data_IF_513049078192
#
_entry.id   IF_513049078192
#
_cell.length_a   1.000
_cell.length_b   1.000
_cell.length_c   1.000
_cell.angle_alpha   90.00
_cell.angle_beta   90.00
_cell.angle_gamma   90.00
#
_symmetry.space_group_name_H-M   'P 1'
#
loop_
_entity.id
_entity.type
_entity.pdbx_description
1 polymer ?
#
# COMPACT_ATOMS: atom_id res chain seq x y z
N UNK A 1 -17.42 27.33 14.48
CA UNK A 1 -17.61 28.12 13.22
C UNK A 1 -17.58 26.30 12.05
N UNK A 2 -18.15 27.05 10.96
CA UNK A 2 -18.31 26.08 9.66
C UNK A 2 -17.31 25.87 9.22
N UNK A 3 -16.63 24.93 8.86
CA UNK A 3 -15.61 24.51 8.08
C UNK A 3 -15.79 24.68 6.36
N UNK A 4 -15.32 25.36 6.01
CA UNK A 4 -15.42 25.11 4.47
C UNK A 4 -14.94 23.84 3.74
N UNK A 5 -16.24 22.83 3.30
CA UNK A 5 -15.89 21.35 2.78
C UNK A 5 -16.28 20.31 3.62
N UNK A 6 -16.54 20.67 5.28
CA UNK A 6 -16.49 19.71 6.01
C UNK A 6 -17.23 18.43 5.98
N UNK A 7 -18.37 18.40 5.05
CA UNK A 7 -19.28 17.69 4.66
C UNK A 7 -18.99 16.57 3.36
N UNK A 8 -17.91 17.51 2.55
CA UNK A 8 -17.10 16.92 1.61
C UNK A 8 -16.44 16.05 2.47
N UNK A 9 -14.77 16.55 3.38
CA UNK A 9 -14.05 15.62 3.68
C UNK A 9 -14.51 14.67 4.77
N UNK A 10 -15.70 14.70 5.76
CA UNK A 10 -16.45 13.63 5.86
C UNK A 10 -16.90 12.17 5.22
N UNK A 11 -17.41 13.04 4.23
CA UNK A 11 -17.59 11.90 3.35
C UNK A 11 -16.64 10.95 2.15
N UNK A 12 -15.36 11.83 2.00
CA UNK A 12 -14.25 11.40 1.37
C UNK A 12 -13.78 10.71 2.78
N UNK A 13 -13.39 10.60 3.57
CA UNK A 13 -13.33 9.79 4.89
C UNK A 13 -13.86 8.61 5.33
N UNK A 14 -15.16 8.79 5.23
CA UNK A 14 -16.20 7.40 4.68
C UNK A 14 -15.67 6.48 3.66
N UNK A 15 -15.27 7.02 2.67
CA UNK A 15 -15.31 6.63 0.94
C UNK A 15 -13.90 5.78 1.33
N UNK A 16 -12.52 6.41 2.34
CA UNK A 16 -11.33 6.28 2.33
C UNK A 16 -11.59 4.93 3.29
N UNK A 17 -11.98 4.88 4.08
CA UNK A 17 -12.12 4.12 5.27
C UNK A 17 -12.81 2.16 4.92
N UNK A 18 -14.33 3.26 3.95
CA UNK A 18 -14.93 2.04 3.33
C UNK A 18 -13.60 0.89 2.17
N UNK A 19 -13.04 1.50 1.47
CA UNK A 19 -11.80 1.48 0.27
C UNK A 19 -10.84 0.44 1.82
N UNK A 20 -10.59 0.92 2.54
CA UNK A 20 -9.67 0.22 3.01
C UNK A 20 -10.50 -0.99 3.65
N UNK A 21 -10.91 -1.14 4.07
CA UNK A 21 -11.82 -2.50 4.93
C UNK A 21 -11.97 -3.47 3.59
N UNK A 22 -12.65 -2.80 2.39
CA UNK A 22 -12.77 -3.58 1.41
C UNK A 22 -11.44 -4.30 0.68
N UNK A 23 -10.56 -3.44 0.88
CA UNK A 23 -9.36 -4.28 0.37
C UNK A 23 -8.74 -4.90 1.25
N UNK A 24 -9.02 -4.93 2.84
CA UNK A 24 -8.35 -5.95 3.66
C UNK A 24 -9.12 -6.65 3.48
N UNK A 25 -10.52 -6.81 3.40
CA UNK A 25 -11.98 -7.99 2.93
C UNK A 25 -10.89 -8.45 1.75
N UNK A 26 -10.51 -8.26 0.62
CA UNK A 26 -9.99 -8.97 -0.43
C UNK A 26 -8.48 -9.34 -0.54
N UNK A 27 -7.88 -8.60 0.24
CA UNK A 27 -6.58 -9.72 0.78
C UNK A 27 -6.87 -10.52 1.88
N UNK A 28 -7.52 -10.84 2.42
CA UNK A 28 -8.05 -11.44 3.64
C UNK A 28 -8.91 -13.13 2.88
N UNK A 29 -9.72 -12.81 2.10
CA UNK A 29 -10.07 -13.90 1.76
C UNK A 29 -8.71 -15.05 0.48
N UNK A 30 -8.29 -13.83 -0.29
CA UNK A 30 -7.35 -15.26 -1.03
C UNK A 30 -6.88 -16.35 -0.22
N UNK A 31 -6.09 -16.07 0.83
CA UNK A 31 -5.52 -17.35 1.91
C UNK A 31 -6.35 -18.17 2.08
N UNK A 32 -8.21 -17.50 2.15
CA UNK A 32 -9.19 -18.88 2.25
C UNK A 32 -9.37 -19.27 0.89
N UNK A 33 -8.98 -19.10 -0.34
CA UNK A 33 -9.14 -19.56 -1.53
C UNK A 33 -7.75 -20.46 -1.62
N UNK A 34 -6.65 -20.91 -1.60
CA UNK A 34 -5.78 -21.58 -1.10
C UNK A 34 -4.75 -21.37 -1.86
N UNK A 35 -4.60 -19.88 -2.32
CA UNK A 35 -3.32 -18.83 -2.31
C UNK A 35 -2.27 -18.90 -1.04
N UNK A 36 -1.19 -19.55 -1.67
CA UNK A 36 0.11 -19.34 -0.23
C UNK A 36 0.14 -17.43 -0.49
N UNK A 37 0.21 -17.17 0.99
CA UNK A 37 0.55 -15.50 1.60
C UNK A 37 1.59 -14.97 0.89
N UNK A 38 2.11 -14.57 -0.39
CA UNK A 38 2.99 -13.46 -1.34
C UNK A 38 3.44 -12.72 -0.28
N UNK A 39 4.96 -12.59 -0.08
CA UNK A 39 5.26 -11.64 0.78
C UNK A 39 4.89 -10.46 0.28
N UNK A 40 4.82 -10.13 -0.79
CA UNK A 40 4.22 -8.68 -1.72
C UNK A 40 2.68 -8.55 -1.17
N UNK A 41 1.94 -9.42 -1.16
CA UNK A 41 0.46 -9.76 -0.59
C UNK A 41 0.51 -8.63 0.88
N UNK A 42 1.23 -9.26 1.87
CA UNK A 42 1.49 -8.50 3.04
C UNK A 42 2.11 -7.51 3.08
N UNK A 43 2.90 -7.01 2.02
CA UNK A 43 3.35 -5.65 1.85
C UNK A 43 2.31 -4.65 1.00
N UNK A 44 2.00 -5.21 0.07
CA UNK A 44 0.56 -4.26 -0.20
C UNK A 44 -0.43 -3.74 1.09
N UNK A 45 -0.79 -5.03 1.38
CA UNK A 45 -1.67 -4.80 2.51
C UNK A 45 -1.28 -3.49 3.35
N UNK A 46 -0.38 -3.95 3.80
CA UNK A 46 0.33 -3.23 5.18
C UNK A 46 0.38 -1.81 4.20
N UNK A 47 1.03 -1.06 2.93
CA UNK A 47 1.27 -0.06 2.38
C UNK A 47 -0.13 0.27 2.26
N UNK A 48 -1.39 0.01 1.33
CA UNK A 48 -2.32 0.59 1.38
C UNK A 48 -2.95 1.15 2.53
N UNK A 49 -3.29 0.16 3.36
CA UNK A 49 -4.01 0.41 4.80
C UNK A 49 -3.38 1.71 5.51
N UNK A 50 -2.06 1.76 5.48
CA UNK A 50 -1.01 2.75 6.05
C UNK A 50 -1.51 4.49 5.69
N UNK A 51 -2.01 4.09 4.00
CA UNK A 51 -1.83 5.22 2.99
C UNK A 51 -3.27 5.23 3.12
N UNK A 52 -3.80 4.56 3.73
CA UNK A 52 -5.47 4.67 3.78
C UNK A 52 -5.94 5.44 4.99
N UNK A 53 -5.37 5.41 6.17
CA UNK A 53 -5.39 6.00 7.29
C UNK A 53 -5.05 7.27 7.63
N UNK A 54 -3.74 7.14 6.83
CA UNK A 54 -3.15 8.78 7.00
C UNK A 54 -3.88 9.89 5.90
N UNK A 55 -4.25 9.33 4.89
CA UNK A 55 -5.21 10.21 4.68
C UNK A 55 -6.51 10.31 5.01
N UNK A 56 -7.30 9.43 6.02
CA UNK A 56 -8.55 9.04 6.73
C UNK A 56 -8.36 10.40 7.74
N UNK A 57 -7.05 10.48 8.62
CA UNK A 57 -6.68 11.37 9.50
C UNK A 57 -6.59 12.88 9.15
N UNK A 58 -6.02 13.00 7.67
CA UNK A 58 -6.07 14.11 7.17
C UNK A 58 -7.42 14.77 6.58
N UNK A 59 -8.30 13.62 6.19
CA UNK A 59 -9.72 14.90 6.14
C UNK A 59 -10.12 14.57 7.25
N UNK A 60 -10.02 13.90 8.47
CA UNK A 60 -10.35 14.34 9.55
C UNK A 60 -9.95 15.73 10.42
N UNK A 61 -8.65 15.97 10.38
CA UNK A 61 -7.43 16.94 10.58
C UNK A 61 -8.68 18.54 11.04
N UNK A 62 -9.00 18.79 9.89
CA UNK A 62 -9.37 20.33 10.01
C UNK A 62 -11.06 20.17 10.83
N UNK A 63 -11.43 19.12 10.61
CA UNK A 63 -13.12 19.43 11.98
C UNK A 63 -11.84 19.10 13.16
N UNK A 64 -11.26 18.55 13.43
CA UNK A 64 -10.43 18.08 15.15
C UNK A 64 -9.90 19.88 15.57
N UNK A 65 -9.21 20.56 14.37
CA UNK A 65 -8.57 21.40 14.84
C UNK A 65 -9.95 22.78 14.97
N UNK A 66 -11.18 22.59 14.63
CA UNK A 66 -12.31 23.41 14.19
C UNK A 66 -13.00 23.33 15.69
N UNK A 67 -13.15 22.52 16.41
CA UNK A 67 -13.48 21.82 18.02
C UNK A 67 -12.32 23.08 19.06
N UNK A 68 -11.57 23.21 18.74
CA UNK A 68 -10.42 24.04 19.11
C UNK A 68 -10.50 25.45 19.04
N UNK A 69 -11.75 26.23 18.29
CA UNK A 69 -12.01 27.26 18.08
C UNK A 69 -10.66 28.05 17.75
N UNK A 70 -9.97 27.42 16.82
CA UNK A 70 -8.91 27.50 15.90
C UNK A 70 -9.07 28.41 14.86
N UNK A 71 -8.45 29.82 14.73
CA UNK A 71 -8.77 30.23 12.86
C UNK A 71 -8.57 29.97 11.97
N UNK A 72 -9.82 29.90 11.40
CA UNK A 72 -9.40 29.01 9.85
C UNK A 72 -8.02 29.08 8.67
N UNK A 73 -7.86 30.18 9.39
CA UNK A 73 -6.16 29.99 8.22
C UNK A 73 -5.00 29.42 9.22
N UNK A 74 -5.28 29.16 10.23
CA UNK A 74 -4.23 28.11 11.18
C UNK A 74 -5.20 27.19 10.78
N UNK A 75 -6.53 26.39 11.00
CA UNK A 75 -6.54 25.07 10.70
C UNK A 75 -6.04 24.89 9.55
N UNK A 76 -5.76 24.94 7.85
CA UNK A 76 -5.69 24.69 6.91
C UNK A 76 -3.70 24.11 7.01
N UNK A 77 -3.31 25.64 7.80
CA UNK A 77 -1.77 25.26 7.81
C UNK A 77 -1.44 24.04 8.38
N UNK A 78 -2.00 24.16 10.09
CA UNK A 78 -2.09 22.97 10.64
C UNK A 78 -1.88 21.38 9.97
N UNK A 79 -3.26 21.42 9.34
CA UNK A 79 -3.92 20.19 8.50
C UNK A 79 -2.98 20.14 7.52
N UNK A 80 -2.14 21.21 7.02
CA UNK A 80 -1.62 21.02 5.83
C UNK A 80 0.30 20.31 5.94
N UNK A 81 0.48 20.87 7.10
CA UNK A 81 1.40 20.49 7.58
C UNK A 81 1.74 19.04 8.06
N UNK A 82 0.53 18.69 9.49
CA UNK A 82 0.64 17.47 9.54
C UNK A 82 -0.05 16.62 8.51
N UNK A 83 -0.57 16.88 7.74
CA UNK A 83 -0.76 15.82 6.87
C UNK A 83 0.27 15.25 5.64
N UNK A 84 1.11 16.56 5.11
CA UNK A 84 2.06 16.48 4.07
C UNK A 84 3.14 15.53 4.96
N UNK A 85 3.60 15.67 6.17
CA UNK A 85 5.02 15.13 6.85
C UNK A 85 4.68 13.71 6.82
N UNK A 86 3.44 12.99 7.05
CA UNK A 86 3.56 11.49 7.08
C UNK A 86 3.40 11.11 5.67
N UNK A 87 2.33 11.80 4.43
CA UNK A 87 2.33 11.45 3.44
C UNK A 87 3.86 11.96 2.58
N UNK A 88 4.48 12.73 2.67
CA UNK A 88 5.43 12.95 1.75
C UNK A 88 6.78 11.56 2.26
N UNK A 89 6.82 11.62 4.01
CA UNK A 89 7.96 10.46 4.16
C UNK A 89 7.05 9.23 3.80
N UNK A 90 5.94 8.78 3.41
CA UNK A 90 5.68 7.52 2.92
C UNK A 90 5.84 7.09 1.97
N UNK A 91 5.55 8.60 0.55
CA UNK A 91 5.86 8.46 -0.95
C UNK A 91 7.75 8.26 -1.19
N UNK A 92 8.56 9.20 -0.52
CA UNK A 92 9.99 9.22 -0.30
C UNK A 92 10.69 7.79 0.10
N UNK A 93 9.59 6.73 1.52
CA UNK A 93 10.13 5.96 1.49
C UNK A 93 9.87 4.76 0.83
N UNK A 94 8.94 4.72 -0.16
CA UNK A 94 8.13 3.70 -0.98
C UNK A 94 9.18 2.74 -1.88
N UNK A 95 9.85 3.86 -2.42
CA UNK A 95 11.20 3.13 -3.76
C UNK A 95 12.52 2.47 -2.66
N UNK A 96 12.60 2.90 -1.74
CA UNK A 96 13.75 2.73 -0.46
C UNK A 96 12.83 1.24 -0.04
N UNK A 97 11.53 1.64 0.24
CA UNK A 97 11.45 -0.27 1.07
C UNK A 97 10.77 -0.86 0.01
N UNK A 98 10.60 -0.60 -1.34
CA UNK A 98 10.10 -2.17 -2.32
C UNK A 98 11.64 -2.99 -2.76
N UNK A 99 12.57 -1.51 -2.82
CA UNK A 99 13.69 -2.63 -3.49
C UNK A 99 14.85 -3.51 -2.21
N UNK A 100 14.19 -2.78 -1.25
CA UNK A 100 14.47 -3.97 -0.02
C UNK A 100 13.79 -5.28 0.15
N UNK A 101 12.64 -5.36 -0.21
CA UNK A 101 11.86 -6.25 -0.15
C UNK A 101 11.66 -7.67 -1.13
N UNK A 102 11.54 -6.98 -2.14
CA UNK A 102 11.85 -7.61 -3.66
C UNK A 102 12.55 -7.78 -4.39
N UNK A 103 13.94 -6.72 -4.09
CA UNK A 103 14.78 -6.29 -5.26
C UNK A 103 15.12 -5.90 -6.12
N UNK A 104 13.79 -6.05 -7.34
CA UNK A 104 13.27 -5.13 -8.38
C UNK A 104 12.77 -4.06 -7.74
N UNK A 105 13.04 -2.98 -9.02
CA UNK A 105 12.44 -1.71 -8.48
C UNK A 105 11.07 -1.64 -9.06
N UNK A 106 9.86 -0.97 -8.42
CA UNK A 106 8.66 -0.68 -8.83
C UNK A 106 8.45 -0.59 -10.23
N UNK A 107 7.49 -0.74 -10.78
CA UNK A 107 7.03 -0.59 -12.18
C UNK A 107 6.97 0.95 -12.45
N UNK A 108 7.62 1.41 -13.67
CA UNK A 108 7.89 2.18 -13.64
C UNK A 108 6.52 3.89 -13.56
N UNK A 109 5.85 3.20 -14.12
CA UNK A 109 4.22 3.69 -14.02
C UNK A 109 3.90 4.01 -12.37
N UNK A 110 3.86 2.61 -11.55
CA UNK A 110 3.40 3.00 -10.46
C UNK A 110 4.40 3.74 -9.20
N UNK A 111 5.93 3.85 -9.80
CA UNK A 111 6.54 5.16 -9.68
C UNK A 111 6.42 6.43 -9.72
N UNK A 112 5.85 6.34 -11.28
CA UNK A 112 5.53 8.15 -11.53
C UNK A 112 3.99 8.02 -10.97
N UNK A 113 2.97 7.37 -10.72
CA UNK A 113 1.89 7.83 -10.32
C UNK A 113 1.78 7.92 -8.87
N UNK A 114 2.60 6.91 -8.07
CA UNK A 114 2.35 7.34 -7.02
C UNK A 114 3.87 8.02 -6.26
N UNK A 115 4.79 7.66 -6.74
CA UNK A 115 6.06 9.06 -5.59
C UNK A 115 5.59 10.41 -6.83
N UNK A 116 5.99 10.49 -7.89
CA UNK A 116 5.99 11.25 -8.69
C UNK A 116 4.91 12.21 -8.53
N UNK A 117 4.08 11.99 -9.42
CA UNK A 117 2.29 12.60 -8.84
C UNK A 117 1.72 13.15 -7.72
N UNK A 118 1.71 11.99 -6.45
CA UNK A 118 1.70 11.86 -5.05
C UNK A 118 2.45 13.07 -4.17
N UNK A 119 4.12 13.19 -4.51
CA UNK A 119 4.82 14.19 -3.53
C UNK A 119 4.07 15.47 -4.13
N UNK A 120 4.25 15.58 -5.61
CA UNK A 120 4.35 17.12 -6.20
C UNK A 120 2.51 17.21 -6.39
N UNK A 121 1.89 16.22 -5.79
CA UNK A 121 0.69 17.34 -5.42
C UNK A 121 0.49 17.66 -4.25
N UNK A 122 0.98 16.81 -2.77
CA UNK A 122 1.19 16.83 -1.50
C UNK A 122 2.03 18.29 -1.29
N UNK A 123 3.11 18.91 -1.84
CA UNK A 123 4.17 20.08 -2.00
C UNK A 123 3.31 20.88 -2.25
N UNK A 124 2.66 20.97 -3.89
CA UNK A 124 1.89 21.65 -4.33
C UNK A 124 1.19 22.66 -3.23
N UNK A 125 0.35 21.52 -2.84
CA UNK A 125 -0.84 21.89 -1.87
C UNK A 125 -0.06 22.58 -0.33
N UNK A 126 0.90 22.21 -0.14
CA UNK A 126 1.56 22.73 0.95
C UNK A 126 2.18 23.93 1.13
N UNK A 127 2.76 23.99 -0.27
CA UNK A 127 2.96 25.46 -0.83
C UNK A 127 2.02 26.69 -0.87
N UNK A 128 1.04 25.99 -1.59
CA UNK A 128 -0.18 26.65 -2.14
C UNK A 128 -0.65 27.47 -0.52
N UNK A 129 -0.99 26.49 0.15
CA UNK A 129 -1.39 26.90 1.93
C UNK A 129 -0.97 27.61 2.56
N UNK A 130 0.80 27.60 2.75
CA UNK A 130 1.57 28.49 3.09
C UNK A 130 1.69 29.27 3.01
N UNK A 131 1.55 29.71 1.52
CA UNK A 131 1.65 31.26 1.00
C UNK A 131 0.64 31.58 1.28
N UNK A 132 -0.21 31.18 1.69
CA UNK A 132 -1.85 32.46 2.32
C UNK A 132 -2.72 32.39 1.39
N UNK A 133 -2.70 31.64 -0.32
CA UNK A 133 -3.75 31.60 -1.30
C UNK A 133 -4.88 31.48 -0.98
N UNK A 134 -5.80 32.66 -1.65
CA UNK A 134 -7.42 32.88 -1.00
C UNK A 134 -8.39 31.07 -1.53
N UNK A 135 -7.85 29.97 -1.86
CA UNK A 135 -8.42 29.34 -1.88
C UNK A 135 -7.69 27.66 -1.43
N UNK A 136 -6.77 28.11 0.16
CA UNK A 136 -6.29 27.02 0.73
C UNK A 136 -7.23 25.75 1.48
N UNK A 137 -8.79 25.72 1.36
CA UNK A 137 -9.88 24.55 1.76
C UNK A 137 -9.85 23.80 0.75
N UNK A 138 -9.69 24.25 -0.58
CA UNK A 138 -10.16 23.68 -1.61
C UNK A 138 -8.43 23.17 -2.37
N UNK A 139 -7.55 23.61 -2.49
CA UNK A 139 -6.06 22.98 -2.53
C UNK A 139 -5.95 21.72 -1.54
N UNK A 140 -6.59 22.08 -0.15
CA UNK A 140 -6.45 20.61 0.43
C UNK A 140 -7.12 19.80 0.52
N UNK A 141 -8.26 19.44 -0.11
CA UNK A 141 -9.01 18.67 -0.44
C UNK A 141 -8.64 18.21 -1.42
N UNK A 142 -8.73 18.89 -2.70
CA UNK A 142 -7.78 18.60 -3.94
C UNK A 142 -6.48 17.55 -3.70
N UNK A 143 -5.61 17.95 -2.67
CA UNK A 143 -4.84 17.06 -2.95
C UNK A 143 -5.06 15.73 -2.27
N UNK A 144 -6.17 15.68 -0.98
CA UNK A 144 -6.74 14.52 -0.37
C UNK A 144 -7.11 13.30 -1.50
N UNK A 145 -7.91 13.95 -2.71
CA UNK A 145 -8.59 13.22 -3.46
C UNK A 145 -7.54 12.41 -4.40
N UNK A 146 -7.01 13.61 -4.54
CA UNK A 146 -5.65 13.07 -6.04
C UNK A 146 -5.09 12.01 -5.58
N UNK A 147 -4.41 11.73 -3.97
CA UNK A 147 -3.86 11.44 -3.54
C UNK A 147 -4.13 10.20 -3.00
N UNK A 148 -5.92 9.98 -2.73
CA UNK A 148 -6.97 8.70 -2.52
C UNK A 148 -6.73 7.97 -3.77
N UNK A 149 -7.46 8.66 -5.01
CA UNK A 149 -7.10 7.89 -6.24
C UNK A 149 -5.93 7.34 -6.78
N UNK A 150 -5.01 8.25 -6.02
CA UNK A 150 -3.42 7.52 -6.63
C UNK A 150 -3.33 6.25 -6.37
N UNK A 151 -3.94 5.85 -4.43
CA UNK A 151 -3.68 4.72 -3.93
C UNK A 151 -4.67 3.44 -4.34
N UNK A 152 -6.39 4.04 -5.11
CA UNK A 152 -6.87 3.24 -5.22
C UNK A 152 -6.14 2.91 -7.14
N UNK A 153 -5.93 3.33 -7.32
CA UNK A 153 -4.85 2.97 -8.86
C UNK A 153 -4.05 2.02 -8.64
N UNK A 154 -3.04 2.59 -7.64
CA UNK A 154 -1.73 1.80 -7.40
C UNK A 154 -2.56 0.55 -6.57
N UNK A 155 -3.22 0.47 -5.89
CA UNK A 155 -3.74 -1.06 -5.24
C UNK A 155 -3.89 -1.74 -6.72
N UNK A 156 -5.23 -1.22 -7.01
CA UNK A 156 -5.66 -2.05 -8.22
C UNK A 156 -4.60 -2.64 -9.55
N UNK A 157 -3.53 -1.93 -10.06
CA UNK A 157 -2.61 -2.49 -10.59
C UNK A 157 -1.89 -3.01 -9.82
N UNK A 158 -1.48 -3.78 -8.64
CA UNK A 158 -0.66 -4.57 -8.08
C UNK A 158 -2.13 -5.54 -7.96
N UNK A 159 -3.12 -5.37 -7.82
CA UNK A 159 -3.84 -6.68 -7.84
C UNK A 159 -3.81 -7.18 -9.21
N UNK A 160 -3.88 -6.39 -10.33
CA UNK A 160 -3.48 -7.06 -11.61
C UNK A 160 -2.43 -8.21 -12.14
N UNK A 161 -1.22 -7.73 -11.35
CA UNK A 161 0.01 -8.10 -11.18
C UNK A 161 0.10 -9.34 -10.47
N UNK A 162 -0.80 -9.44 -8.93
CA UNK A 162 -0.73 -10.13 -8.33
C UNK A 162 -1.65 -11.28 -8.97
N UNK A 163 -2.43 -11.01 -10.00
CA UNK A 163 -3.57 -11.75 -10.42
C UNK A 163 -2.86 -12.72 -11.49
N UNK A 164 -2.07 -12.08 -12.34
CA UNK A 164 -1.42 -12.40 -13.60
C UNK A 164 -0.12 -13.33 -13.01
N UNK A 165 0.26 -13.70 -12.01
CA UNK A 165 1.02 -14.51 -11.37
C UNK A 165 0.14 -15.85 -11.38
N UNK A 166 1.15 -16.59 -12.06
CA UNK A 166 0.24 -18.39 -12.66
C UNK A 166 0.65 -19.21 -11.26
N UNK A 167 -0.88 -19.78 -10.78
CA UNK A 167 -0.55 -20.82 -10.25
C UNK A 167 0.29 -22.17 -10.63
N UNK A 168 1.57 -21.56 -10.95
CA UNK A 168 2.58 -22.26 -11.40
C UNK A 168 3.38 -22.95 -10.70
N UNK A 169 3.17 -22.79 -9.21
CA UNK A 169 3.81 -24.30 -7.96
C UNK A 169 2.99 -25.24 -7.68
N UNK A 170 2.22 -25.44 -8.26
CA UNK A 170 1.12 -26.32 -7.63
C UNK A 170 1.22 -28.05 -9.22
N UNK A 171 2.44 -27.61 -10.14
CA UNK A 171 3.03 -29.22 -10.92
C UNK A 171 4.18 -29.20 -11.15
N UNK A 172 4.74 -29.86 -10.28
CA UNK A 172 6.02 -31.05 -9.97
C UNK A 172 5.33 -31.80 -9.33
N UNK A 173 4.75 -33.17 -9.96
CA UNK A 173 4.32 -34.30 -9.60
C UNK A 173 5.98 -35.03 -9.64
N UNK A 174 6.44 -34.96 -8.49
CA UNK A 174 7.54 -35.82 -8.56
C UNK A 174 7.10 -37.35 -8.48
N UNK A 175 6.71 -37.39 -9.26
CA UNK A 175 6.24 -38.91 -9.21
C UNK A 175 7.69 -39.98 -9.82
N UNK A 176 8.28 -40.50 -8.67
CA UNK A 176 9.65 -40.94 -8.48
C UNK A 176 9.17 -42.65 -8.73
N UNK A 177 8.40 -43.14 -9.83
CA UNK A 177 8.05 -44.43 -9.73
C UNK A 177 9.09 -45.05 -11.06
N UNK A 178 10.03 -45.26 -9.30
CA UNK A 178 11.35 -46.03 -10.20
C UNK A 178 11.64 -47.52 -9.47
N UNK A 179 10.71 -48.15 -9.07
CA UNK A 179 10.41 -49.50 -8.61
C UNK A 179 11.92 -50.40 -8.23
N UNK A 180 11.72 -50.63 -6.83
CA UNK A 180 12.60 -51.53 -5.70
C UNK A 180 12.66 -52.58 -6.57
N UNK A 181 14.07 -52.68 -6.79
CA UNK A 181 14.24 -54.19 -6.64
C UNK A 181 15.61 -54.64 -5.54
N UNK A 182 15.79 -54.62 -4.26
CA UNK A 182 16.23 -55.64 -3.74
C UNK A 182 15.79 -57.22 -3.96
N UNK A 183 17.07 -57.62 -3.94
CA UNK A 183 16.93 -59.26 -2.66
C UNK A 183 18.64 -59.12 -2.32
N UNK A 184 18.00 -59.69 -0.78
CA UNK A 184 19.27 -60.14 -0.17
C UNK A 184 20.06 -61.04 -0.34
N UNK A 185 21.17 -60.90 -0.44
CA UNK A 185 22.45 -61.88 -0.37
C UNK A 185 23.73 -61.88 0.19
N UNK A 186 23.51 -62.59 1.50
CA UNK A 186 24.77 -63.12 2.16
C UNK A 186 26.16 -62.59 2.25
N UNK A 187 26.73 -63.06 3.74
CA UNK A 187 27.94 -62.66 4.24
C UNK A 187 28.60 -63.90 3.46
N UNK A 188 29.81 -64.07 3.05
CA UNK A 188 30.78 -65.11 3.79
C UNK A 188 32.36 -64.95 2.79
N UNK A 189 33.17 -64.91 3.11
CA UNK A 189 34.26 -65.28 2.69
C UNK A 189 34.91 -64.79 1.69
N UNK A 190 36.30 -64.15 1.05
CA UNK A 190 37.68 -64.75 1.06
C UNK A 190 38.68 -63.83 1.31
N UNK A 191 39.40 -64.88 2.37
CA UNK A 191 40.64 -64.67 2.74
C UNK A 191 41.52 -64.41 1.60
N UNK A 192 42.95 -63.56 1.45
CA UNK A 192 44.00 -64.08 0.80
C UNK A 192 44.56 -62.90 -0.23
N UNK A 193 46.01 -63.06 0.07
CA UNK A 193 47.03 -62.28 -0.90
C UNK A 193 46.55 -60.90 -1.07
N UNK A 194 47.67 -59.86 -0.59
CA UNK A 194 49.03 -59.77 -0.23
C UNK A 194 49.74 -59.16 0.64
#
# INVERSE_FOLDING_TARGET
>A
MEIKGATFLYTLAGLMITFAGFSALLLAVRPLAGAKLSLLDRYLAKTVMTHIFVLTAGALLPAILALYDIHETWIWRISSVLFALPMLSLQVTYPRRRRKVVGEGPPPAIFAVFVVLGAAVTLAMLAYVLAGLPYSPAAYITALTIDFFTVIFGFVVALDVIMQQPMEALEQPTVNLGIDDRPSGSLSEISSKQ
#
